data_IF_405525249931
#
_entry.id   IF_405525249931
#
_cell.length_a   1.000
_cell.length_b   1.000
_cell.length_c   1.000
_cell.angle_alpha   90.00
_cell.angle_beta   90.00
_cell.angle_gamma   90.00
#
_symmetry.space_group_name_H-M   'P 1'
#
loop_
_entity.id
_entity.type
_entity.pdbx_description
1 polymer ?
#
# COMPACT_ATOMS: atom_id res chain seq x y z
N UNK A 1 -51.28 19.31 -6.75
CA UNK A 1 -50.48 18.32 -6.74
C UNK A 1 -49.33 18.82 -7.37
N UNK A 2 -48.23 18.54 -6.64
CA UNK A 2 -46.52 18.71 -7.95
C UNK A 2 -47.16 18.40 -9.27
N UNK A 3 -46.55 19.22 -10.19
CA UNK A 3 -46.66 18.95 -11.37
C UNK A 3 -45.11 17.80 -11.79
N UNK A 4 -45.03 16.62 -11.93
CA UNK A 4 -43.99 16.34 -12.30
C UNK A 4 -43.73 16.17 -13.43
N UNK A 5 -43.27 17.85 -13.77
CA UNK A 5 -42.33 17.94 -14.84
C UNK A 5 -41.28 16.73 -15.47
N UNK A 6 -41.85 16.11 -16.21
CA UNK A 6 -41.06 15.12 -17.13
C UNK A 6 -40.06 15.32 -17.88
N UNK A 7 -39.03 15.59 -17.30
CA UNK A 7 -37.20 15.68 -17.08
C UNK A 7 -36.94 14.74 -18.17
N UNK A 8 -36.58 14.65 -19.35
CA UNK A 8 -35.95 13.86 -20.55
C UNK A 8 -34.65 13.56 -19.77
N UNK A 9 -34.72 12.56 -18.57
CA UNK A 9 -33.25 11.87 -18.34
C UNK A 9 -32.69 10.86 -19.64
N UNK A 10 -31.79 11.92 -20.21
CA UNK A 10 -31.54 10.98 -21.57
C UNK A 10 -30.84 9.55 -21.13
N UNK A 11 -30.68 8.60 -21.88
CA UNK A 11 -30.56 7.43 -21.99
C UNK A 11 -29.32 6.94 -20.80
N UNK A 12 -29.73 5.97 -20.17
CA UNK A 12 -28.87 6.08 -18.75
C UNK A 12 -27.17 5.42 -19.30
N UNK A 13 -26.96 5.67 -20.25
CA UNK A 13 -25.53 5.14 -20.64
C UNK A 13 -25.11 6.56 -21.01
N UNK A 14 -26.06 7.83 -21.64
CA UNK A 14 -25.43 8.69 -21.25
C UNK A 14 -25.25 9.33 -20.14
N UNK A 15 -26.20 8.87 -19.00
CA UNK A 15 -25.67 9.57 -17.28
C UNK A 15 -24.53 8.48 -16.72
N UNK A 16 -24.66 7.39 -17.38
CA UNK A 16 -23.06 6.42 -16.65
C UNK A 16 -22.00 7.25 -17.28
N UNK A 17 -21.94 8.09 -18.47
CA UNK A 17 -20.14 9.03 -18.63
C UNK A 17 -20.38 9.89 -18.11
N UNK A 18 -21.44 10.67 -17.78
CA UNK A 18 -21.46 11.86 -17.59
C UNK A 18 -20.85 11.35 -15.71
N UNK A 19 -21.64 10.60 -15.04
CA UNK A 19 -21.16 10.16 -13.77
C UNK A 19 -19.80 10.00 -13.87
N UNK A 20 -19.18 8.82 -14.73
CA UNK A 20 -17.86 8.61 -14.84
C UNK A 20 -16.93 9.97 -14.63
N UNK A 21 -17.19 11.02 -15.86
CA UNK A 21 -16.22 12.29 -15.93
C UNK A 21 -16.50 12.76 -14.64
N UNK A 22 -17.75 13.26 -14.12
CA UNK A 22 -17.50 13.66 -12.64
C UNK A 22 -16.88 13.41 -11.54
N UNK A 23 -16.82 11.63 -11.56
CA UNK A 23 -16.35 10.86 -10.84
C UNK A 23 -14.47 11.12 -10.56
N UNK A 24 -14.23 10.78 -12.60
CA UNK A 24 -12.86 11.01 -12.71
C UNK A 24 -12.14 12.66 -12.11
N UNK A 25 -13.24 13.62 -12.00
CA UNK A 25 -12.84 15.12 -12.05
C UNK A 25 -12.64 14.79 -10.50
N UNK A 26 -12.73 14.43 -9.41
CA UNK A 26 -12.23 13.99 -8.09
C UNK A 26 -11.47 12.96 -8.01
N UNK A 27 -10.92 12.48 -8.79
CA UNK A 27 -10.00 11.24 -8.51
C UNK A 27 -9.15 11.46 -9.36
N UNK A 28 -7.74 10.95 -8.73
CA UNK A 28 -6.04 11.31 -9.56
C UNK A 28 -6.23 10.17 -10.30
N UNK A 29 -5.33 10.34 -11.25
CA UNK A 29 -5.51 10.05 -12.69
C UNK A 29 -4.48 8.63 -11.96
N UNK A 30 -4.43 8.05 -12.77
CA UNK A 30 -3.89 6.62 -12.48
C UNK A 30 -2.37 6.49 -12.95
N UNK A 31 -1.66 6.71 -11.71
CA UNK A 31 0.20 7.13 -11.92
C UNK A 31 0.71 6.01 -12.45
N UNK A 32 1.52 6.27 -13.84
CA UNK A 32 2.40 5.71 -14.59
C UNK A 32 3.33 4.45 -14.12
N UNK A 33 4.15 5.31 -13.09
CA UNK A 33 5.44 4.69 -12.60
C UNK A 33 5.02 5.14 -10.41
N UNK A 34 6.12 4.09 -9.94
CA UNK A 34 6.04 4.46 -9.01
C UNK A 34 6.53 5.80 -8.30
N UNK A 35 7.48 6.22 -9.21
CA UNK A 35 8.01 7.62 -8.45
C UNK A 35 6.47 8.39 -9.11
N UNK A 36 5.74 8.60 -9.62
CA UNK A 36 4.47 9.21 -9.97
C UNK A 36 3.20 9.27 -8.76
N UNK A 37 3.50 7.47 -8.42
CA UNK A 37 1.84 7.57 -7.33
C UNK A 37 2.92 8.03 -5.98
N UNK A 38 4.22 8.24 -5.46
CA UNK A 38 4.54 8.51 -4.48
C UNK A 38 4.59 9.97 -4.39
N UNK A 39 4.45 10.89 -5.50
CA UNK A 39 3.84 12.16 -5.77
C UNK A 39 2.72 12.30 -5.59
N UNK A 40 1.97 11.62 -6.10
CA UNK A 40 0.52 11.82 -5.94
C UNK A 40 0.54 11.68 -4.06
N UNK A 41 0.81 11.26 -3.14
CA UNK A 41 0.54 10.42 -2.02
C UNK A 41 1.24 11.82 -1.17
N UNK A 42 2.10 12.44 -1.40
CA UNK A 42 2.74 13.25 -0.82
C UNK A 42 2.13 15.05 -1.18
N UNK A 43 1.65 15.11 -2.74
CA UNK A 43 1.15 16.46 -3.01
C UNK A 43 -0.06 16.48 -2.89
N UNK A 44 -1.41 16.44 -3.74
CA UNK A 44 -2.71 16.74 -4.07
C UNK A 44 -2.98 15.85 -3.07
N UNK A 45 -2.90 14.24 -3.19
CA UNK A 45 -3.72 13.46 -2.64
C UNK A 45 -3.13 13.01 -1.32
N UNK A 46 -2.53 13.79 -0.40
CA UNK A 46 -2.25 13.22 0.60
C UNK A 46 -2.96 12.68 1.89
N UNK A 47 -4.32 13.55 1.70
CA UNK A 47 -5.31 13.49 2.08
C UNK A 47 -6.10 11.81 1.96
N UNK A 48 -5.78 11.33 1.12
CA UNK A 48 -6.56 10.01 0.67
C UNK A 48 -6.00 8.80 1.36
N UNK A 49 -4.88 9.18 1.44
CA UNK A 49 -3.88 7.56 1.97
C UNK A 49 -4.08 7.82 3.72
N UNK A 50 -5.33 8.36 4.32
CA UNK A 50 -5.92 7.69 5.92
C UNK A 50 -6.76 6.98 6.46
N UNK A 51 -6.21 6.39 7.66
CA UNK A 51 -7.18 5.47 8.47
C UNK A 51 -7.44 6.40 9.67
N UNK A 52 -8.83 6.45 10.28
CA UNK A 52 -8.62 6.77 11.73
C UNK A 52 -8.26 8.30 11.18
N UNK A 53 -8.20 9.22 10.61
CA UNK A 53 -7.45 10.54 10.41
C UNK A 53 -5.88 10.40 10.46
N UNK A 54 -5.22 9.63 10.56
CA UNK A 54 -3.78 9.06 10.49
C UNK A 54 -3.22 8.70 9.21
N UNK A 55 -2.10 8.92 8.50
CA UNK A 55 -1.37 8.56 7.60
C UNK A 55 -1.14 7.30 7.56
N UNK A 56 -1.65 6.31 6.44
CA UNK A 56 -0.78 5.01 6.28
C UNK A 56 0.46 5.04 5.67
N UNK A 57 0.29 5.82 4.67
CA UNK A 57 1.63 6.04 3.69
C UNK A 57 2.80 6.74 4.52
N UNK A 58 3.92 5.84 4.65
CA UNK A 58 5.17 5.78 5.57
C UNK A 58 6.33 6.75 4.36
N UNK A 59 6.39 6.60 3.32
CA UNK A 59 7.39 7.39 2.36
C UNK A 59 7.56 6.30 1.56
N UNK A 60 8.63 6.98 0.63
CA UNK A 60 9.53 5.90 -0.33
C UNK A 60 10.80 5.42 0.21
N UNK A 61 11.05 4.52 0.20
CA UNK A 61 12.85 3.60 0.70
C UNK A 61 13.30 3.38 -0.75
N UNK A 62 14.70 3.20 -0.72
CA UNK A 62 15.54 2.71 -1.75
C UNK A 62 16.72 4.28 -2.32
N UNK A 63 17.77 3.89 -2.29
CA UNK A 63 18.64 4.80 -2.67
C UNK A 63 19.79 4.76 -3.51
N UNK A 64 19.43 3.29 -4.44
CA UNK A 64 20.57 2.76 -5.08
C UNK A 64 19.94 1.81 -6.20
N UNK A 65 20.31 1.38 -7.53
CA UNK A 65 19.50 0.57 -8.04
C UNK A 65 18.88 -0.78 -7.70
N UNK A 66 19.88 -1.35 -6.85
CA UNK A 66 19.68 -2.76 -5.99
C UNK A 66 18.44 -2.88 -5.11
N UNK A 67 18.76 -1.81 -4.68
CA UNK A 67 17.25 -1.27 -3.27
C UNK A 67 16.16 -1.01 -4.35
N UNK A 68 16.06 -0.76 -5.41
CA UNK A 68 14.94 -0.16 -6.04
C UNK A 68 14.15 1.03 -5.32
N UNK A 69 13.06 0.98 -5.62
CA UNK A 69 11.95 1.41 -4.93
C UNK A 69 10.99 0.81 -4.15
N UNK A 70 10.90 1.45 -3.33
CA UNK A 70 9.92 0.32 -2.35
C UNK A 70 9.11 1.57 -1.21
N UNK A 71 7.54 1.33 -1.72
CA UNK A 71 6.78 2.51 -1.18
C UNK A 71 6.22 1.86 0.51
N UNK A 72 6.15 2.00 1.79
CA UNK A 72 5.67 1.36 3.17
C UNK A 72 4.53 2.11 3.10
N UNK A 73 3.47 1.29 3.43
CA UNK A 73 2.16 1.51 3.86
C UNK A 73 1.96 0.69 5.62
N UNK A 74 1.91 1.73 6.66
CA UNK A 74 1.37 1.03 8.05
C UNK A 74 0.13 1.32 8.53
N UNK A 75 -0.61 0.28 8.96
CA UNK A 75 -2.16 0.59 9.89
C UNK A 75 -1.58 1.26 11.14
N UNK A 76 -1.94 1.97 11.15
CA UNK A 76 -2.11 3.07 12.60
C UNK A 76 -2.74 2.30 13.90
N UNK A 77 -3.92 1.48 13.78
CA UNK A 77 -4.25 0.89 14.89
C UNK A 77 -4.02 -0.25 15.09
N UNK A 78 -2.98 -1.12 14.21
CA UNK A 78 -2.61 -2.35 14.76
C UNK A 78 -1.52 -2.19 14.98
N UNK A 79 -0.55 -1.47 14.56
CA UNK A 79 0.67 -1.34 14.75
C UNK A 79 1.55 -1.47 15.84
N UNK A 80 0.91 -1.40 16.92
CA UNK A 80 1.15 -1.57 18.65
C UNK A 80 1.57 -3.48 18.11
N UNK A 81 0.84 -4.58 17.08
CA UNK A 81 1.23 -5.33 17.47
C UNK A 81 2.65 -5.77 16.83
N UNK A 82 3.64 -5.00 15.82
CA UNK A 82 4.70 -5.11 15.48
C UNK A 82 5.42 -4.65 17.40
N UNK A 83 5.07 -4.21 18.28
CA UNK A 83 5.85 -4.36 19.67
C UNK A 83 5.72 -4.95 20.83
N UNK A 84 4.34 -5.38 20.24
CA UNK A 84 3.59 -6.73 21.26
C UNK A 84 3.90 -8.09 20.37
N UNK A 85 3.46 -8.47 19.51
CA UNK A 85 3.42 -9.74 19.12
C UNK A 85 4.70 -10.46 18.62
N UNK A 86 4.84 -11.80 19.07
CA UNK A 86 6.02 -12.50 18.88
C UNK A 86 6.10 -12.68 17.55
N UNK A 87 4.74 -13.88 17.17
CA UNK A 87 5.15 -14.44 15.73
C UNK A 87 4.36 -13.40 13.97
N UNK A 88 5.34 -13.68 13.39
CA UNK A 88 4.93 -12.41 12.35
C UNK A 88 5.32 -13.76 11.10
N UNK A 89 4.02 -13.64 10.25
CA UNK A 89 4.03 -14.34 8.71
C UNK A 89 4.26 -13.10 7.89
N UNK A 90 5.13 -13.05 7.03
CA UNK A 90 5.39 -12.60 5.65
C UNK A 90 4.76 -12.92 4.28
N UNK A 91 4.24 -12.34 3.55
CA UNK A 91 4.18 -12.76 1.96
C UNK A 91 4.55 -11.98 1.19
N UNK A 92 5.46 -12.66 0.20
CA UNK A 92 4.96 -11.80 -1.31
C UNK A 92 4.20 -11.94 -2.37
N UNK A 93 3.10 -11.21 -2.26
CA UNK A 93 1.64 -11.16 -3.57
C UNK A 93 2.54 -10.31 -4.83
N UNK A 94 2.51 -11.51 -5.67
CA UNK A 94 2.79 -11.17 -7.18
C UNK A 94 1.67 -10.28 -8.14
N UNK A 95 0.18 -11.24 -7.99
CA UNK A 95 -0.98 -10.93 -8.84
C UNK A 95 -1.43 -9.78 -8.59
N UNK A 96 -1.41 -9.23 -7.15
CA UNK A 96 -1.87 -8.14 -6.61
C UNK A 96 -1.02 -6.66 -6.71
N UNK A 97 -0.08 -6.81 -7.18
CA UNK A 97 1.01 -5.77 -7.47
C UNK A 97 0.06 -4.88 -8.41
N UNK A 98 0.37 -3.59 -8.11
CA UNK A 98 -0.06 -2.66 -9.22
C UNK A 98 0.74 -2.54 -10.17
N UNK A 99 0.48 -2.42 -11.51
CA UNK A 99 1.61 -2.59 -12.76
C UNK A 99 2.93 -1.64 -12.60
N UNK A 100 1.90 -0.45 -12.18
CA UNK A 100 2.94 0.82 -12.84
C UNK A 100 4.15 0.84 -13.92
N UNK A 101 3.28 0.44 -14.76
CA UNK A 101 4.84 -0.03 -16.30
C UNK A 101 5.21 -1.30 -16.02
N UNK A 102 5.08 -2.14 -15.69
CA UNK A 102 5.90 -3.07 -14.91
C UNK A 102 7.00 -2.61 -13.79
N UNK A 103 6.80 -1.55 -13.25
CA UNK A 103 7.88 -0.92 -11.98
C UNK A 103 7.87 -1.83 -10.83
N UNK A 104 6.33 -2.39 -10.24
CA UNK A 104 6.25 -2.89 -8.89
C UNK A 104 6.08 -4.70 -9.37
N UNK A 105 7.09 -4.89 -8.78
CA UNK A 105 7.57 -6.47 -9.07
C UNK A 105 6.76 -7.20 -7.75
N UNK A 106 6.15 -6.25 -6.55
CA UNK A 106 5.59 -7.44 -5.96
C UNK A 106 4.74 -6.82 -4.76
N UNK A 107 3.70 -7.03 -3.91
CA UNK A 107 2.82 -6.42 -3.07
C UNK A 107 3.57 -7.37 -1.75
N UNK A 108 4.23 -6.76 -1.05
CA UNK A 108 4.61 -7.55 0.14
C UNK A 108 4.01 -7.31 1.25
N UNK A 109 3.28 -7.97 2.67
CA UNK A 109 2.33 -7.71 3.02
C UNK A 109 3.17 -8.89 4.76
N UNK A 110 3.22 -7.96 5.96
CA UNK A 110 3.87 -8.18 6.84
C UNK A 110 2.23 -8.14 7.68
N UNK A 111 2.31 -9.63 8.17
CA UNK A 111 1.37 -9.49 9.12
C UNK A 111 1.79 -10.01 10.43
N UNK A 112 1.43 -9.77 11.63
CA UNK A 112 1.62 -10.71 13.00
C UNK A 112 0.46 -11.24 12.93
N UNK A 113 0.66 -11.94 13.89
CA UNK A 113 -0.19 -12.81 14.67
C UNK A 113 -0.29 -12.60 15.87
N UNK A 114 -2.08 -12.61 16.19
CA UNK A 114 -2.23 -12.26 17.66
C UNK A 114 -3.71 -13.13 17.54
N UNK A 115 -4.42 -13.54 19.20
CA UNK A 115 -5.49 -14.60 19.40
C UNK A 115 -5.40 -15.58 18.11
N UNK A 116 -4.09 -16.82 17.53
CA UNK A 116 -4.31 -17.19 16.66
C UNK A 116 -4.87 -16.37 15.44
N UNK A 117 -4.90 -15.44 15.12
CA UNK A 117 -5.05 -14.67 14.00
C UNK A 117 -4.05 -14.12 13.52
N UNK A 118 -4.43 -14.10 12.05
CA UNK A 118 -2.97 -12.88 11.56
C UNK A 118 -3.59 -11.39 11.08
N UNK A 119 -3.07 -10.18 11.15
CA UNK A 119 -3.42 -9.09 11.08
C UNK A 119 -2.55 -8.35 10.18
N UNK A 120 -2.72 -7.95 8.65
CA UNK A 120 -1.70 -7.23 8.15
C UNK A 120 -1.20 -5.88 8.73
N UNK A 121 -0.04 -5.88 8.98
CA UNK A 121 0.46 -4.04 9.71
C UNK A 121 0.55 -3.26 8.92
N UNK A 122 1.99 -3.84 7.94
CA UNK A 122 1.89 -3.45 7.02
C UNK A 122 2.17 -3.87 5.26
N UNK A 123 2.25 -3.15 4.47
CA UNK A 123 2.34 -3.28 3.14
C UNK A 123 3.19 -2.55 2.18
N UNK A 124 3.75 -3.44 1.78
CA UNK A 124 5.17 -2.90 0.92
C UNK A 124 5.19 -2.90 -0.81
N UNK A 125 4.77 -2.22 -1.21
CA UNK A 125 5.41 -2.14 -3.03
C UNK A 125 6.49 -1.60 -3.27
N UNK A 126 7.11 -2.96 -4.03
CA UNK A 126 8.28 -3.25 -3.97
C UNK A 126 8.78 -3.51 -5.59
N UNK A 127 9.78 -2.65 -6.48
CA UNK A 127 10.33 -2.77 -7.48
C UNK A 127 11.14 -3.83 -7.42
N UNK A 128 11.98 -4.32 -7.04
CA UNK A 128 12.92 -5.62 -6.65
C UNK A 128 12.93 -5.98 -5.27
N UNK A 129 13.11 -7.34 -5.87
CA UNK A 129 13.46 -8.66 -4.50
C UNK A 129 14.76 -9.11 -4.18
N UNK A 130 15.49 -8.52 -4.00
CA UNK A 130 16.48 -8.25 -3.67
C UNK A 130 16.98 -8.08 -2.27
N UNK A 131 17.73 -8.91 -1.97
CA UNK A 131 18.27 -8.89 -0.62
C UNK A 131 18.35 -7.23 0.13
N UNK A 132 19.09 -6.41 -0.47
CA UNK A 132 19.27 -4.94 -0.04
C UNK A 132 17.48 -4.15 -0.05
N UNK A 133 16.71 -4.98 -1.18
CA UNK A 133 15.68 -4.10 -1.07
C UNK A 133 14.84 -4.32 -0.11
N UNK A 134 14.80 -5.80 0.72
CA UNK A 134 14.49 -6.18 2.07
C UNK A 134 14.92 -5.70 3.15
N UNK A 135 16.55 -5.61 3.30
CA UNK A 135 17.13 -5.15 3.97
C UNK A 135 16.37 -3.51 4.30
N UNK A 136 16.20 -2.77 3.18
CA UNK A 136 15.97 -1.51 3.53
C UNK A 136 14.82 -1.17 3.70
N UNK A 137 13.85 -2.45 3.96
CA UNK A 137 12.34 -2.18 3.98
C UNK A 137 12.83 -2.86 5.37
N UNK A 138 13.26 -3.33 6.29
CA UNK A 138 13.27 -3.69 7.66
C UNK A 138 14.25 -3.14 8.38
N UNK A 139 15.04 -2.21 7.80
CA UNK A 139 15.11 -0.98 8.39
C UNK A 139 14.65 0.02 8.93
N UNK A 140 13.88 0.56 7.38
CA UNK A 140 13.00 1.63 7.98
C UNK A 140 11.49 1.75 9.02
N UNK A 141 11.37 -0.32 8.63
CA UNK A 141 10.34 -0.49 9.83
C UNK A 141 10.85 -0.50 11.68
N UNK A 142 12.26 -1.08 11.29
CA UNK A 142 12.89 -0.64 12.78
C UNK A 142 13.08 1.05 13.25
N UNK A 143 13.16 1.70 11.89
CA UNK A 143 13.03 3.07 12.04
C UNK A 143 11.63 3.54 13.15
N UNK A 144 10.63 2.80 12.36
CA UNK A 144 9.40 3.32 12.98
C UNK A 144 9.21 3.10 13.97
N UNK A 145 9.56 1.75 14.32
CA UNK A 145 9.09 1.12 15.88
C UNK A 145 10.39 0.44 16.16
N UNK A 146 11.39 1.21 16.54
CA UNK A 146 12.49 0.34 17.38
C UNK A 146 12.62 -1.07 18.48
N UNK A 147 11.57 -0.73 18.96
CA UNK A 147 10.71 -2.18 19.64
C UNK A 147 10.49 -3.45 19.07
N UNK A 148 10.59 -3.52 17.68
CA UNK A 148 10.45 -4.41 16.95
C UNK A 148 11.14 -5.90 17.36
N UNK A 149 10.93 -6.11 17.89
CA UNK A 149 11.98 -7.58 18.28
C UNK A 149 11.01 -9.05 17.89
N UNK A 150 10.58 -9.16 16.55
CA UNK A 150 9.88 -10.46 16.51
C UNK A 150 10.89 -12.09 17.05
N UNK A 151 10.15 -13.01 17.75
CA UNK A 151 11.00 -13.69 17.98
C UNK A 151 10.58 -15.10 16.90
N UNK A 152 9.33 -15.15 16.00
CA UNK A 152 9.66 -15.97 14.70
C UNK A 152 9.16 -15.08 13.58
N UNK A 153 9.77 -15.54 12.89
CA UNK A 153 8.86 -15.08 11.66
C UNK A 153 8.66 -15.68 10.75
N UNK A 154 8.02 -15.94 10.06
CA UNK A 154 7.18 -17.46 8.93
C UNK A 154 7.51 -16.76 7.41
N UNK A 155 7.81 -17.34 6.44
CA UNK A 155 8.09 -16.48 5.26
C UNK A 155 8.00 -17.35 4.14
N UNK A 156 7.11 -17.53 3.04
CA UNK A 156 7.52 -18.46 1.92
C UNK A 156 9.22 -18.45 1.13
N UNK A 157 9.57 -19.68 0.93
CA UNK A 157 11.68 -19.55 0.15
C UNK A 157 11.06 -18.95 -0.46
N UNK A 158 11.92 -17.36 -0.18
CA UNK A 158 12.36 -16.43 -0.80
C UNK A 158 13.83 -15.93 -0.04
N UNK A 159 15.27 -16.31 -1.15
CA UNK A 159 16.05 -16.86 -0.50
C UNK A 159 16.90 -15.27 -0.57
N UNK A 160 16.55 -14.01 -1.02
CA UNK A 160 16.59 -12.70 -0.85
C UNK A 160 15.49 -12.42 0.46
N UNK A 161 14.99 -12.86 0.93
CA UNK A 161 14.28 -12.17 2.29
C UNK A 161 14.92 -12.34 3.74
N UNK A 162 15.92 -13.66 3.60
CA UNK A 162 16.37 -13.95 4.34
C UNK A 162 17.66 -13.84 5.00
N UNK A 163 18.07 -13.02 4.38
CA UNK A 163 19.49 -12.52 4.34
C UNK A 163 19.30 -11.35 5.36
#
# INVERSE_FOLDING_TARGET
MPEFINKNVGPFVSHRRTMQRHRKSNQPTSPQTMTDFHYQLTGDYVHLPVMDNLPIYMGKIGTDPEEGITMLFVLPEIKNILRTGSTFLMDGTFAAAPSFNRECQQLYVIMGITFNTGFPIAFALMSRKTARAYNALFKWLLEIEPQWTPQTIIVDFERAAMV
#
